data_IF_172376287444
#
_entry.id   IF_172376287444
#
_cell.length_a   1.000
_cell.length_b   1.000
_cell.length_c   1.000
_cell.angle_alpha   90.00
_cell.angle_beta   90.00
_cell.angle_gamma   90.00
#
_symmetry.space_group_name_H-M   'P 1'
#
loop_
_entity.id
_entity.type
_entity.pdbx_description
1 polymer ?
#
# COMPACT_ATOMS: atom_id res chain seq x y z
N UNK A 1 17.17 -34.74 14.10
CA UNK A 1 16.08 -33.84 14.13
C UNK A 1 16.21 -32.38 13.50
N UNK A 2 15.68 -32.18 12.62
CA UNK A 2 15.44 -30.90 11.73
C UNK A 2 13.90 -30.97 11.04
N UNK A 3 13.36 -29.91 12.17
CA UNK A 3 11.70 -30.05 11.32
C UNK A 3 11.73 -28.62 10.78
N UNK A 4 11.87 -28.97 9.49
CA UNK A 4 11.57 -27.79 8.11
C UNK A 4 9.67 -27.85 7.91
N UNK A 5 9.28 -26.87 8.75
CA UNK A 5 7.88 -26.52 8.47
C UNK A 5 7.87 -25.22 7.31
N UNK A 6 7.61 -25.76 6.06
CA UNK A 6 7.19 -24.87 5.39
C UNK A 6 5.70 -24.42 5.73
N UNK A 7 5.71 -23.19 6.04
CA UNK A 7 4.51 -22.41 6.13
C UNK A 7 4.50 -22.25 4.75
N UNK A 8 3.44 -22.62 3.97
CA UNK A 8 2.22 -22.29 3.22
C UNK A 8 1.69 -20.95 3.00
N UNK A 9 2.18 -20.12 2.38
CA UNK A 9 1.46 -19.19 2.12
C UNK A 9 0.54 -18.77 0.97
N UNK A 10 -0.68 -18.89 1.77
CA UNK A 10 -1.68 -18.99 1.19
C UNK A 10 -2.60 -18.16 0.29
N UNK A 11 -2.09 -18.18 -0.51
CA UNK A 11 -2.57 -17.01 -1.60
C UNK A 11 -4.31 -16.49 -1.14
N UNK A 12 -4.70 -16.01 -0.12
CA UNK A 12 -5.77 -15.66 1.08
C UNK A 12 -5.95 -14.07 -0.14
N UNK A 13 -6.77 -13.92 -1.13
CA UNK A 13 -7.56 -13.01 -1.01
C UNK A 13 -7.18 -11.38 -2.26
N UNK A 14 -7.53 -11.26 -2.82
CA UNK A 14 -6.82 -9.41 -3.34
C UNK A 14 -6.41 -8.68 -2.19
N UNK A 15 -5.56 -8.96 -1.34
CA UNK A 15 -5.33 -8.30 0.28
C UNK A 15 -4.53 -7.23 -0.27
N UNK A 16 -5.14 -5.93 -0.26
CA UNK A 16 -4.12 -4.46 -0.73
C UNK A 16 -2.90 -4.49 -0.03
N UNK A 17 -1.91 -3.67 -1.10
CA UNK A 17 -0.95 -3.63 -0.45
C UNK A 17 -0.97 -3.23 0.56
N UNK A 18 -0.58 -3.71 1.80
CA UNK A 18 -0.45 -2.84 3.36
C UNK A 18 0.95 -1.94 3.22
N UNK A 19 0.83 -0.68 3.39
CA UNK A 19 1.98 0.31 3.39
C UNK A 19 1.98 0.56 5.02
N UNK A 20 2.57 -0.41 5.55
CA UNK A 20 3.48 -0.25 6.99
C UNK A 20 2.05 0.36 8.01
N UNK A 21 0.97 1.27 8.09
CA UNK A 21 0.31 2.15 9.06
C UNK A 21 -1.18 1.46 9.25
N UNK A 22 -1.25 0.23 8.78
CA UNK A 22 -2.50 -0.14 8.75
C UNK A 22 -3.83 0.15 7.44
N UNK A 23 -3.18 1.39 6.80
CA UNK A 23 -3.21 1.55 5.72
C UNK A 23 -3.74 0.58 4.64
N UNK A 24 -4.47 0.56 3.92
CA UNK A 24 -5.16 0.11 2.69
C UNK A 24 -4.59 0.96 1.22
N UNK A 25 -4.37 0.78 0.57
CA UNK A 25 -3.80 0.79 -0.99
C UNK A 25 -5.11 0.77 -1.49
N UNK A 26 -5.83 2.17 -1.91
CA UNK A 26 -7.25 1.98 -2.86
C UNK A 26 -6.88 2.27 -4.24
N UNK A 27 -6.06 2.69 -4.82
CA UNK A 27 -5.47 2.93 -6.07
C UNK A 27 -4.27 3.43 -6.20
N UNK A 28 -3.75 3.33 -7.02
CA UNK A 28 -1.85 3.28 -7.41
C UNK A 28 -2.42 4.02 -8.80
N UNK A 29 -1.21 4.93 -8.87
CA UNK A 29 -1.18 5.86 -10.25
C UNK A 29 0.52 6.08 -10.49
N UNK A 30 0.05 5.96 -11.58
CA UNK A 30 1.97 6.25 -12.80
C UNK A 30 1.42 7.75 -12.52
N UNK A 31 2.74 8.39 -12.72
CA UNK A 31 2.81 10.11 -12.88
C UNK A 31 3.94 10.19 -13.61
N UNK A 32 4.26 10.61 -14.45
CA UNK A 32 5.30 11.53 -15.27
C UNK A 32 5.95 12.58 -14.44
N UNK A 33 6.96 12.88 -14.03
CA UNK A 33 7.78 13.94 -14.23
C UNK A 33 7.68 14.54 -12.37
N UNK A 34 8.43 15.01 -11.60
CA UNK A 34 8.44 15.58 -10.38
C UNK A 34 7.15 16.45 -10.19
N UNK A 35 7.46 17.43 -10.91
CA UNK A 35 6.02 18.45 -10.85
C UNK A 35 4.42 18.15 -10.71
N UNK A 36 4.18 16.96 -11.50
CA UNK A 36 2.75 16.77 -11.57
C UNK A 36 2.72 15.73 -9.88
N UNK A 37 4.00 15.01 -9.89
CA UNK A 37 3.88 14.02 -8.36
C UNK A 37 3.69 15.17 -7.66
N UNK A 38 4.33 16.08 -7.47
CA UNK A 38 4.46 17.10 -6.48
C UNK A 38 2.56 17.82 -6.23
N UNK A 39 2.10 17.90 -7.52
CA UNK A 39 0.88 18.31 -7.83
C UNK A 39 0.02 16.97 -6.81
N UNK A 40 -0.24 15.88 -6.52
CA UNK A 40 -0.35 14.59 -6.04
C UNK A 40 -0.23 14.80 -4.60
N UNK A 41 1.07 14.91 -4.33
CA UNK A 41 1.08 14.64 -3.35
C UNK A 41 0.95 15.92 -2.17
N UNK A 42 -0.06 16.56 -2.84
CA UNK A 42 -0.36 18.05 -1.84
C UNK A 42 -1.96 18.08 -1.96
N UNK A 43 -2.03 16.88 -2.13
CA UNK A 43 -3.74 16.47 -2.17
C UNK A 43 -4.08 14.90 -1.33
N UNK A 44 -4.11 14.28 -1.49
CA UNK A 44 -4.29 12.79 -0.59
C UNK A 44 -3.46 11.38 -1.26
N UNK A 45 -2.76 11.71 -1.55
CA UNK A 45 -1.37 10.72 -2.79
C UNK A 45 -0.31 10.63 -1.72
N UNK A 46 0.00 9.54 -0.98
CA UNK A 46 0.90 8.65 -0.50
C UNK A 46 1.91 8.94 -1.89
N UNK A 47 3.56 8.92 -1.67
CA UNK A 47 4.75 8.01 -2.57
C UNK A 47 5.08 7.08 -1.78
N UNK A 48 5.04 5.93 -3.05
CA UNK A 48 5.42 4.82 -2.86
C UNK A 48 6.53 4.04 -3.12
N UNK A 49 6.60 5.17 -4.73
CA UNK A 49 7.83 4.76 -5.57
C UNK A 49 8.35 5.48 -6.67
N UNK A 50 9.22 5.74 -7.25
CA UNK A 50 10.22 6.34 -8.13
C UNK A 50 11.11 5.27 -9.42
N UNK A 51 10.78 5.28 -10.48
CA UNK A 51 11.66 4.68 -11.16
C UNK A 51 12.01 5.70 -12.59
N UNK A 52 13.57 5.22 -13.37
CA UNK A 52 13.92 6.19 -14.47
C UNK A 52 13.53 5.37 -15.48
N UNK A 53 12.88 5.10 -16.71
CA UNK A 53 12.28 4.97 -17.78
C UNK A 53 13.44 5.30 -18.82
N UNK A 54 14.69 4.23 -19.03
CA UNK A 54 16.03 5.13 -19.73
C UNK A 54 15.61 5.11 -21.68
N UNK A 55 14.38 4.45 -22.16
CA UNK A 55 13.83 4.69 -23.35
C UNK A 55 13.46 5.75 -23.79
N UNK A 56 12.94 6.22 -22.58
CA UNK A 56 11.84 7.24 -23.04
C UNK A 56 12.20 8.45 -22.47
N UNK A 57 13.49 8.13 -21.65
CA UNK A 57 14.14 9.36 -20.39
C UNK A 57 13.66 9.89 -19.89
N UNK A 58 12.56 8.98 -19.21
CA UNK A 58 11.49 9.69 -17.85
C UNK A 58 11.47 9.55 -17.06
N UNK A 59 11.43 10.45 -15.99
CA UNK A 59 11.17 10.09 -14.02
C UNK A 59 9.55 9.30 -14.00
N UNK A 60 9.38 8.40 -13.18
CA UNK A 60 8.14 7.93 -13.30
C UNK A 60 8.08 8.03 -11.53
N UNK A 61 6.95 8.41 -11.31
CA UNK A 61 6.52 8.48 -9.70
C UNK A 61 5.15 7.29 -9.74
N UNK A 62 5.40 6.49 -8.72
CA UNK A 62 4.39 5.26 -8.44
C UNK A 62 3.85 6.19 -6.95
N UNK A 63 2.36 6.60 -7.16
CA UNK A 63 1.73 6.94 -5.93
C UNK A 63 0.20 6.30 -5.77
N UNK A 64 0.11 6.10 -4.41
CA UNK A 64 -0.78 5.73 -3.89
C UNK A 64 -1.84 6.58 -3.35
N UNK A 65 -3.47 6.58 -3.38
CA UNK A 65 -4.64 6.81 -2.55
C UNK A 65 -4.58 5.91 -1.45
N UNK A 66 -4.61 6.22 -0.28
CA UNK A 66 -5.06 5.13 1.23
C UNK A 66 -5.85 5.49 1.30
N UNK A 67 -6.58 4.56 2.13
CA UNK A 67 -7.53 4.96 3.02
C UNK A 67 -7.25 4.13 4.18
N UNK A 68 -8.12 4.10 5.42
CA UNK A 68 -7.70 3.72 7.03
C UNK A 68 -8.15 2.67 6.72
N UNK A 69 -7.52 1.46 7.30
CA UNK A 69 -8.47 0.42 7.39
C UNK A 69 -8.92 0.97 8.73
N UNK A 70 -10.17 0.79 8.61
CA UNK A 70 -11.22 0.79 9.79
C UNK A 70 -10.41 -0.26 11.01
N UNK A 71 -10.27 1.11 12.03
CA UNK A 71 -9.80 0.32 13.05
C UNK A 71 -10.81 -0.79 13.93
N UNK A 72 -10.66 -1.66 13.37
CA UNK A 72 -11.61 -2.63 14.19
C UNK A 72 -11.70 -2.79 15.64
N UNK A 73 -12.77 -1.76 16.15
CA UNK A 73 -12.41 -1.60 17.73
C UNK A 73 -12.98 -2.97 18.03
N UNK A 74 -11.97 -3.71 18.14
CA UNK A 74 -12.57 -4.72 19.15
C UNK A 74 -12.96 -4.58 20.73
N UNK A 75 -14.22 -4.48 20.47
CA UNK A 75 -14.54 -4.15 22.29
C UNK A 75 -13.81 -5.14 22.74
N UNK A 76 -13.10 -3.97 23.93
CA UNK A 76 -12.43 -4.33 25.14
C UNK A 76 -13.68 -4.57 25.88
N UNK A 77 -13.93 -5.56 26.40
CA UNK A 77 -15.99 -5.54 27.40
C UNK A 77 -15.98 -7.43 27.13
N UNK A 78 -16.08 -8.12 28.12
CA UNK A 78 -16.42 -9.33 28.18
C UNK A 78 -18.31 -9.06 27.49
N UNK A 79 -18.26 -10.28 26.30
CA UNK A 79 -19.76 -10.11 25.79
C UNK A 79 -20.74 -10.79 26.60
N UNK A 80 -21.75 -10.21 27.53
CA UNK A 80 -22.88 -10.39 28.64
C UNK A 80 -23.84 -11.81 27.52
N UNK A 81 -23.86 -12.65 28.09
CA UNK A 81 -24.56 -13.92 27.58
C UNK A 81 -26.33 -13.43 27.73
#
# INVERSE_FOLDING_TARGET
MMNNSCTTCSSGSPGGISVGSGDRVVELIRVLGIEEANRLLTRDYAFISMYYHPTEQQEVYILAKLKPAAQSRQPIGFIPK
#
